data_IF_172773797449
#
_entry.id   IF_172773797449
#
_cell.length_a   1.000
_cell.length_b   1.000
_cell.length_c   1.000
_cell.angle_alpha   90.00
_cell.angle_beta   90.00
_cell.angle_gamma   90.00
#
_symmetry.space_group_name_H-M   'P 1'
#
loop_
_entity.id
_entity.type
_entity.pdbx_description
1 polymer ?
#
# COMPACT_ATOMS: atom_id res chain seq x y z
N UNK A 1 42.14 6.98 11.27
CA UNK A 1 40.95 6.10 12.37
C UNK A 1 40.28 6.88 12.53
N UNK A 2 38.76 7.04 12.05
CA UNK A 2 37.37 7.49 12.31
C UNK A 2 36.65 7.20 13.48
N UNK A 3 36.64 7.84 14.67
CA UNK A 3 35.77 7.45 16.45
C UNK A 3 34.75 7.47 15.45
N UNK A 4 33.74 6.30 15.90
CA UNK A 4 32.49 6.37 15.61
C UNK A 4 31.74 7.07 16.87
N UNK A 5 31.58 8.23 16.31
CA UNK A 5 30.74 8.84 17.69
C UNK A 5 29.75 8.15 18.39
N UNK A 6 29.75 8.19 19.51
CA UNK A 6 28.60 7.19 20.53
C UNK A 6 27.34 8.20 20.34
N UNK A 7 26.40 7.66 19.28
CA UNK A 7 24.97 8.61 19.25
C UNK A 7 24.20 8.63 20.24
N UNK A 8 24.21 9.45 20.42
CA UNK A 8 22.92 9.83 21.99
C UNK A 8 21.59 10.02 21.50
N UNK A 9 21.11 9.03 21.15
CA UNK A 9 19.51 9.22 20.76
C UNK A 9 18.59 9.77 21.84
N UNK A 10 18.63 10.77 22.56
CA UNK A 10 17.45 11.63 23.34
C UNK A 10 18.18 13.01 23.05
N UNK A 11 19.42 12.98 22.63
CA UNK A 11 19.67 14.54 22.49
C UNK A 11 19.79 15.00 21.07
N UNK A 12 21.03 14.22 19.99
CA UNK A 12 21.19 14.25 19.02
C UNK A 12 20.31 14.74 17.52
N UNK A 13 19.71 14.25 17.67
CA UNK A 13 18.35 14.50 16.98
C UNK A 13 16.74 14.54 18.17
N UNK A 14 16.19 16.11 17.64
CA UNK A 14 14.74 16.32 18.69
C UNK A 14 14.09 17.26 17.69
N UNK A 15 12.89 16.55 18.53
CA UNK A 15 11.36 17.15 17.81
C UNK A 15 11.27 18.37 17.96
N UNK A 16 11.34 19.73 17.19
CA UNK A 16 11.16 21.03 17.37
C UNK A 16 9.43 21.29 17.43
N UNK A 17 8.67 21.14 16.70
CA UNK A 17 7.49 21.20 16.63
C UNK A 17 6.72 20.06 15.69
N UNK A 18 5.56 19.90 16.44
CA UNK A 18 4.31 19.37 15.16
C UNK A 18 3.54 19.92 14.76
N UNK A 19 2.60 20.16 13.98
CA UNK A 19 1.41 20.57 13.46
C UNK A 19 0.34 19.73 12.88
N UNK A 20 -0.53 19.31 13.29
CA UNK A 20 -1.53 18.47 12.26
C UNK A 20 -2.89 19.44 12.73
N UNK A 21 -3.58 20.11 11.67
CA UNK A 21 -4.88 20.56 11.92
C UNK A 21 -5.92 19.31 11.37
N UNK A 22 -7.38 19.52 11.52
CA UNK A 22 -7.85 18.43 11.22
C UNK A 22 -8.83 18.01 9.93
N UNK A 23 -8.42 19.40 9.01
CA UNK A 23 -8.56 18.75 7.62
C UNK A 23 -6.89 18.36 7.45
N UNK A 24 -6.06 17.92 7.78
CA UNK A 24 -4.44 17.85 7.29
C UNK A 24 -4.36 16.52 6.69
N UNK A 25 -3.92 16.36 5.63
CA UNK A 25 -3.65 14.92 5.08
C UNK A 25 -2.19 14.54 5.55
N UNK A 26 -0.84 15.67 6.36
CA UNK A 26 -0.34 15.32 6.36
C UNK A 26 0.17 16.44 8.08
N UNK A 27 0.87 15.44 8.89
CA UNK A 27 1.52 15.82 9.82
C UNK A 27 2.72 16.49 9.63
N UNK A 28 3.31 17.85 10.13
CA UNK A 28 4.38 18.84 9.87
C UNK A 28 5.19 18.07 11.43
N UNK A 29 6.13 17.66 11.46
CA UNK A 29 7.27 17.19 11.87
C UNK A 29 8.42 18.43 11.98
N UNK A 30 8.87 19.47 12.51
CA UNK A 30 10.30 19.98 12.46
C UNK A 30 11.26 19.32 13.73
N UNK A 31 12.45 18.84 13.10
CA UNK A 31 13.57 18.34 13.40
C UNK A 31 14.75 18.65 13.83
N UNK A 32 15.53 19.42 14.89
CA UNK A 32 16.02 19.98 14.81
C UNK A 32 17.65 19.13 15.03
N UNK A 33 18.53 18.46 13.96
CA UNK A 33 20.00 18.58 14.53
C UNK A 33 20.85 19.24 15.24
N UNK A 34 21.42 18.42 16.66
CA UNK A 34 22.10 19.03 17.68
C UNK A 34 23.24 18.13 17.33
N UNK A 35 24.05 17.69 16.37
CA UNK A 35 25.18 17.05 16.36
C UNK A 35 25.99 17.68 15.31
N UNK A 36 27.17 17.87 15.65
CA UNK A 36 28.36 18.08 14.33
C UNK A 36 28.27 17.77 12.99
N UNK A 37 27.60 16.91 12.69
CA UNK A 37 27.64 15.92 11.41
C UNK A 37 26.13 16.80 10.56
N UNK A 38 26.31 16.26 9.63
CA UNK A 38 25.16 16.38 8.41
C UNK A 38 24.39 14.88 8.52
N UNK A 39 23.08 15.24 8.82
CA UNK A 39 22.25 13.88 8.71
C UNK A 39 21.74 13.57 7.72
N UNK A 40 21.58 12.40 6.93
CA UNK A 40 21.19 11.57 5.79
C UNK A 40 19.84 11.09 6.06
N UNK A 41 19.55 10.75 7.30
CA UNK A 41 18.40 9.63 7.17
C UNK A 41 17.92 9.78 8.82
N UNK A 42 16.68 9.71 8.76
CA UNK A 42 16.36 9.47 10.37
C UNK A 42 15.22 8.43 10.82
N UNK A 43 15.72 7.51 11.52
CA UNK A 43 14.71 6.82 12.20
C UNK A 43 14.05 7.21 13.39
N UNK A 44 12.63 6.76 13.51
CA UNK A 44 11.74 7.48 14.88
C UNK A 44 10.64 7.51 15.13
N UNK A 45 9.82 7.08 16.17
CA UNK A 45 8.96 6.62 16.56
C UNK A 45 7.93 7.96 17.28
N UNK A 46 6.59 7.68 16.86
CA UNK A 46 6.35 8.87 17.38
C UNK A 46 4.76 8.04 17.88
N UNK A 47 4.41 8.24 19.43
CA UNK A 47 3.51 7.58 20.25
C UNK A 47 2.07 8.78 20.04
N UNK A 48 1.23 8.29 19.83
CA UNK A 48 -0.23 9.21 19.73
C UNK A 48 -1.00 8.70 21.46
N UNK A 49 -1.15 10.19 21.73
CA UNK A 49 -1.14 10.22 23.28
C UNK A 49 -2.93 10.82 22.92
N UNK A 50 -3.66 10.60 23.93
CA UNK A 50 -4.60 11.24 23.78
C UNK A 50 -5.03 12.46 25.33
N UNK A 51 -5.84 13.63 25.72
CA UNK A 51 -5.03 14.83 26.35
C UNK A 51 -5.28 14.25 27.99
N UNK A 52 -5.70 13.13 28.43
CA UNK A 52 -5.22 12.30 29.59
C UNK A 52 -3.49 11.40 29.65
N UNK A 53 -3.61 11.66 28.41
CA UNK A 53 -1.70 11.13 28.68
C UNK A 53 -1.96 9.57 28.26
N UNK A 54 -2.55 8.85 28.03
CA UNK A 54 -3.06 7.22 27.61
C UNK A 54 -2.49 7.01 26.21
N UNK A 55 -2.30 5.75 25.98
CA UNK A 55 -1.75 5.55 24.07
C UNK A 55 -2.94 5.21 24.02
N UNK A 56 -3.00 6.02 22.46
CA UNK A 56 -3.65 5.77 21.17
C UNK A 56 -3.32 5.13 20.51
N UNK A 57 -1.88 4.83 19.77
CA UNK A 57 -1.51 4.44 19.18
C UNK A 57 0.34 4.87 18.63
N UNK A 58 0.80 4.02 18.03
CA UNK A 58 2.30 4.72 17.44
C UNK A 58 3.10 3.91 16.46
N UNK A 59 3.41 5.06 15.47
CA UNK A 59 4.14 4.47 14.57
C UNK A 59 5.28 4.79 14.28
N UNK A 60 5.97 4.04 14.17
CA UNK A 60 7.51 4.53 13.21
C UNK A 60 7.75 4.61 11.85
N UNK A 61 8.60 6.01 11.83
CA UNK A 61 8.92 6.30 10.49
C UNK A 61 10.31 6.15 10.44
N UNK A 62 10.70 5.78 8.70
CA UNK A 62 11.90 6.23 8.39
C UNK A 62 11.98 7.14 7.23
N UNK A 63 12.99 8.10 7.49
CA UNK A 63 12.83 9.46 6.16
C UNK A 63 14.25 9.92 6.17
N UNK A 64 14.29 9.01 4.59
CA UNK A 64 15.47 10.31 4.37
C UNK A 64 15.39 11.89 4.42
N UNK A 65 16.32 12.18 4.84
CA UNK A 65 16.56 13.99 5.08
C UNK A 65 17.54 14.31 5.39
N UNK A 66 18.06 15.26 4.51
CA UNK A 66 19.42 16.10 4.64
C UNK A 66 18.96 16.91 5.53
N UNK A 67 20.08 16.99 6.91
CA UNK A 67 19.88 18.33 8.33
C UNK A 67 21.33 18.39 8.71
N UNK A 68 21.53 19.99 8.42
CA UNK A 68 23.15 19.86 8.35
C UNK A 68 23.39 20.30 9.72
N UNK A 69 24.54 20.35 10.11
CA UNK A 69 25.00 20.54 11.69
C UNK A 69 23.83 21.57 12.21
N UNK A 70 23.13 21.93 13.72
CA UNK A 70 22.50 22.98 14.55
C UNK A 70 21.41 23.30 13.28
N UNK A 71 20.92 22.72 12.35
CA UNK A 71 19.67 23.46 11.57
C UNK A 71 18.57 22.92 11.88
N UNK A 72 17.41 22.88 11.51
CA UNK A 72 16.11 22.44 12.02
C UNK A 72 15.44 22.22 10.95
N UNK A 73 14.65 21.16 10.60
CA UNK A 73 14.12 20.43 8.88
C UNK A 73 12.39 20.21 9.36
N UNK A 74 12.28 20.99 8.61
CA UNK A 74 10.29 20.75 8.65
C UNK A 74 10.44 19.64 7.33
N UNK A 75 9.66 18.14 8.07
CA UNK A 75 9.31 17.12 7.21
C UNK A 75 7.91 16.67 7.20
N UNK A 76 7.79 15.80 6.08
CA UNK A 76 5.99 15.68 6.28
C UNK A 76 5.72 14.25 6.35
N UNK A 77 4.78 13.63 7.33
CA UNK A 77 4.77 12.73 7.86
C UNK A 77 2.92 12.26 7.58
N UNK A 78 2.11 10.84 7.35
CA UNK A 78 0.67 11.31 7.34
C UNK A 78 0.40 11.59 8.43
N UNK A 79 -0.75 12.03 8.27
CA UNK A 79 -1.82 12.75 9.43
C UNK A 79 -2.23 11.87 10.27
N UNK A 80 -2.43 11.70 11.21
CA UNK A 80 -2.83 10.57 12.39
C UNK A 80 -4.51 10.79 11.94
N UNK A 81 -5.15 9.45 12.16
CA UNK A 81 -6.32 9.26 11.95
C UNK A 81 -7.38 10.62 11.40
N UNK A 82 -6.66 10.80 9.42
CA UNK A 82 -7.77 12.12 9.15
C UNK A 82 -9.24 12.15 8.93
N UNK A 83 -9.52 10.54 8.66
CA UNK A 83 -10.84 10.51 8.26
C UNK A 83 -11.64 10.51 10.03
N UNK A 84 -11.21 10.71 10.83
CA UNK A 84 -11.97 11.05 12.11
C UNK A 84 -11.79 12.33 12.71
N UNK A 85 -11.17 13.13 12.06
CA UNK A 85 -11.17 14.59 12.22
C UNK A 85 -9.80 14.96 13.65
N UNK A 86 -9.22 14.22 13.97
CA UNK A 86 -8.19 14.11 14.95
C UNK A 86 -7.00 15.32 14.04
N UNK A 87 -6.76 16.41 15.82
CA UNK A 87 -5.76 16.98 15.25
C UNK A 87 -4.96 17.29 16.35
N UNK A 88 -3.96 17.68 15.93
CA UNK A 88 -2.77 17.51 17.29
C UNK A 88 -2.96 19.50 18.38
N UNK A 89 -3.81 19.19 19.24
CA UNK A 89 -3.77 19.84 20.27
C UNK A 89 -3.15 21.54 20.48
N UNK A 90 -1.57 21.73 19.82
CA UNK A 90 -1.10 23.12 19.65
C UNK A 90 -1.71 23.24 18.48
N UNK A 91 -1.90 22.91 17.19
CA UNK A 91 -2.16 23.05 15.77
C UNK A 91 -3.74 24.81 16.33
N UNK A 92 -3.15 25.53 15.35
CA UNK A 92 -4.53 26.55 15.48
C UNK A 92 -5.21 25.90 14.96
N UNK A 93 -6.37 25.87 15.60
CA UNK A 93 -7.82 25.13 15.02
C UNK A 93 -8.74 26.07 14.62
N UNK A 94 -9.63 26.14 13.84
CA UNK A 94 -11.07 26.56 14.21
C UNK A 94 -11.50 26.54 14.90
N UNK A 95 -12.48 27.18 15.26
CA UNK A 95 -13.09 27.46 16.88
C UNK A 95 -14.45 26.44 16.66
N UNK A 96 -15.18 25.98 15.72
CA UNK A 96 -16.03 25.22 15.34
C UNK A 96 -16.43 23.83 14.96
N UNK A 97 -16.05 22.88 15.72
CA UNK A 97 -15.70 21.58 15.45
C UNK A 97 -15.49 21.21 16.68
N UNK A 98 -16.28 19.86 17.13
CA UNK A 98 -16.21 18.81 17.69
C UNK A 98 -14.78 17.93 17.60
N UNK A 99 -13.86 18.40 18.52
CA UNK A 99 -12.85 17.82 17.62
C UNK A 99 -11.95 16.78 18.83
N UNK A 100 -11.13 15.98 18.87
CA UNK A 100 -10.77 14.98 19.43
C UNK A 100 -8.88 15.27 19.09
N UNK A 101 -8.76 16.08 20.32
CA UNK A 101 -6.99 16.46 20.39
C UNK A 101 -6.41 15.69 20.57
N UNK A 102 -4.97 15.22 20.54
CA UNK A 102 -4.19 14.58 20.52
C UNK A 102 -2.75 15.26 20.84
N UNK A 103 -1.94 14.41 21.25
CA UNK A 103 -0.55 14.72 21.94
C UNK A 103 0.57 13.67 21.23
N UNK A 104 1.56 14.11 21.28
CA UNK A 104 2.69 13.36 20.66
C UNK A 104 4.09 13.42 21.50
N UNK A 105 4.30 12.23 21.58
CA UNK A 105 5.76 11.90 21.98
C UNK A 105 6.44 11.43 21.13
N UNK A 106 7.87 11.88 20.56
CA UNK A 106 8.74 12.11 20.13
C UNK A 106 9.69 10.93 20.43
N UNK A 107 10.30 9.63 20.21
CA UNK A 107 11.40 9.29 20.26
C UNK A 107 12.36 9.11 19.23
N UNK A 108 13.58 9.22 19.10
CA UNK A 108 14.51 8.90 18.04
C UNK A 108 15.11 7.60 18.32
N UNK A 109 14.85 6.51 17.32
CA UNK A 109 14.94 4.87 17.00
C UNK A 109 16.76 5.03 16.47
N UNK A 110 17.05 5.56 15.52
CA UNK A 110 18.28 5.65 14.82
C UNK A 110 18.92 6.93 13.96
N UNK A 111 19.92 6.95 13.40
CA UNK A 111 19.93 8.44 12.38
C UNK A 111 21.56 8.29 11.33
N UNK A 112 21.51 8.03 10.34
CA UNK A 112 22.14 8.29 9.50
C UNK A 112 23.29 9.36 9.31
N UNK A 113 24.56 9.31 9.21
CA UNK A 113 25.47 10.37 8.78
C UNK A 113 26.14 10.52 7.53
N UNK A 114 26.70 11.46 6.83
CA UNK A 114 27.18 10.92 5.56
C UNK A 114 28.52 10.53 5.35
N UNK A 115 28.47 9.47 4.72
CA UNK A 115 29.60 8.22 4.48
C UNK A 115 28.99 7.10 5.49
N UNK A 116 28.33 7.08 6.02
CA UNK A 116 27.37 5.66 6.82
C UNK A 116 26.30 5.00 6.07
N UNK A 117 26.12 5.92 4.80
CA UNK A 117 24.73 5.74 4.40
C UNK A 117 24.83 4.45 2.82
N UNK A 118 25.93 4.25 2.76
CA UNK A 118 26.04 3.00 1.81
C UNK A 118 25.58 1.69 2.04
N UNK A 119 26.25 1.25 3.05
CA UNK A 119 26.13 0.26 3.63
C UNK A 119 24.38 -0.42 4.61
N UNK A 120 23.82 0.44 4.94
CA UNK A 120 22.65 0.59 5.51
C UNK A 120 21.71 0.58 4.35
N UNK A 121 21.74 1.60 3.86
CA UNK A 121 20.55 1.74 2.20
C UNK A 121 20.71 0.28 1.69
N UNK A 122 21.61 -0.18 1.17
CA UNK A 122 21.57 -1.02 0.45
C UNK A 122 20.74 -2.28 1.03
N UNK A 123 20.95 -2.65 2.15
CA UNK A 123 19.92 -3.77 2.96
C UNK A 123 18.29 -3.16 2.92
N UNK A 124 18.04 -2.23 3.50
CA UNK A 124 16.70 -1.57 3.70
C UNK A 124 16.07 -1.28 2.57
N UNK A 125 16.83 -0.93 1.37
CA UNK A 125 15.91 -0.79 -0.04
C UNK A 125 15.91 -2.48 -0.25
N UNK A 126 16.64 -3.29 -0.54
CA UNK A 126 16.06 -4.77 -0.75
C UNK A 126 15.50 -5.70 -0.29
N UNK A 127 15.50 -4.84 1.53
CA UNK A 127 14.18 -5.69 2.09
C UNK A 127 12.79 -5.00 1.62
N UNK A 128 12.89 -3.54 1.47
CA UNK A 128 11.47 -3.11 1.04
C UNK A 128 10.80 -3.29 -0.29
N UNK A 129 11.85 -3.45 -1.42
CA UNK A 129 11.81 -3.70 -2.37
C UNK A 129 11.03 -4.70 -2.65
N UNK A 130 11.63 -5.91 -2.44
CA UNK A 130 11.35 -7.19 -2.17
C UNK A 130 10.16 -7.66 -1.15
N UNK A 131 9.48 -6.74 0.30
CA UNK A 131 7.90 -7.06 0.14
C UNK A 131 7.45 -6.14 -0.91
N UNK A 132 7.46 -5.49 -1.60
CA UNK A 132 6.27 -4.59 -2.48
C UNK A 132 6.27 -5.53 -3.61
N UNK A 133 7.67 -5.72 -4.41
CA UNK A 133 7.60 -6.42 -5.59
C UNK A 133 6.55 -8.31 -4.95
N UNK A 134 7.03 -8.59 -3.91
CA UNK A 134 6.20 -9.87 -3.35
C UNK A 134 4.70 -10.14 -3.54
N UNK A 135 4.32 -8.50 -3.00
CA UNK A 135 2.78 -8.33 -2.85
C UNK A 135 2.27 -7.84 -4.04
N UNK A 136 3.00 -7.10 -4.80
CA UNK A 136 2.58 -7.02 -6.31
C UNK A 136 2.53 -8.07 -7.27
N UNK A 137 3.58 -9.49 -7.24
CA UNK A 137 2.87 -10.67 -7.32
C UNK A 137 2.60 -11.42 -7.21
N UNK A 138 2.12 -11.45 -5.81
CA UNK A 138 0.70 -12.44 -5.53
C UNK A 138 -0.51 -11.81 -5.94
N UNK A 139 -0.70 -10.45 -6.38
CA UNK A 139 -1.74 -9.76 -6.63
C UNK A 139 -1.92 -10.02 -8.13
N UNK A 140 -0.73 -9.97 -8.60
CA UNK A 140 -0.98 -10.58 -10.09
C UNK A 140 -1.00 -11.86 -10.76
N UNK A 141 -0.75 -12.63 -9.66
CA UNK A 141 -0.81 -14.88 -10.04
C UNK A 141 -2.46 -14.53 -9.61
N UNK A 142 -2.95 -14.00 -8.59
CA UNK A 142 -4.33 -13.75 -7.86
C UNK A 142 -5.63 -13.37 -9.23
N UNK A 143 -5.16 -12.52 -10.13
CA UNK A 143 -5.79 -11.77 -10.85
C UNK A 143 -5.49 -12.89 -12.25
N UNK A 144 -4.27 -13.58 -12.42
CA UNK A 144 -4.30 -14.61 -13.87
C UNK A 144 -5.27 -15.94 -12.82
N UNK A 145 -5.23 -16.28 -12.02
CA UNK A 145 -6.12 -17.20 -11.50
C UNK A 145 -7.26 -17.11 -11.70
N UNK A 146 -8.04 -16.07 -11.22
CA UNK A 146 -9.73 -15.27 -11.35
C UNK A 146 -9.87 -15.44 -13.06
N UNK A 147 -8.77 -15.06 -14.07
CA UNK A 147 -9.28 -14.86 -15.47
C UNK A 147 -8.93 -16.18 -16.02
N UNK A 148 -8.30 -16.79 -15.35
CA UNK A 148 -8.38 -18.66 -15.96
C UNK A 148 -9.78 -19.02 -15.17
N UNK A 149 -9.96 -18.97 -14.50
CA UNK A 149 -11.40 -19.56 -13.63
C UNK A 149 -12.62 -18.96 -14.28
N UNK A 150 -12.73 -17.91 -14.82
CA UNK A 150 -13.61 -17.01 -15.59
C UNK A 150 -13.82 -17.76 -16.97
N UNK A 151 -12.69 -17.97 -17.55
CA UNK A 151 -12.22 -18.61 -19.06
C UNK A 151 -13.14 -20.12 -19.14
N UNK A 152 -12.52 -20.66 -18.12
CA UNK A 152 -12.83 -22.37 -17.97
C UNK A 152 -14.61 -22.35 -18.10
N UNK A 153 -15.18 -21.25 -17.15
CA UNK A 153 -16.87 -21.22 -16.76
C UNK A 153 -17.26 -20.91 -18.43
N UNK A 154 -16.84 -20.07 -19.09
CA UNK A 154 -17.14 -19.68 -20.14
C UNK A 154 -17.45 -20.87 -21.51
N UNK A 155 -16.08 -21.45 -21.13
CA UNK A 155 -15.93 -22.95 -22.05
C UNK A 155 -16.89 -23.99 -21.34
N UNK A 156 -17.23 -24.30 -20.45
CA UNK A 156 -18.46 -25.03 -19.96
C UNK A 156 -19.50 -24.39 -20.11
N UNK A 157 -19.64 -23.13 -20.29
CA UNK A 157 -21.18 -22.65 -20.82
C UNK A 157 -21.64 -22.88 -22.54
N UNK A 158 -20.42 -22.78 -22.83
CA UNK A 158 -20.59 -22.87 -23.99
C UNK A 158 -21.29 -24.66 -24.51
N UNK A 159 -20.27 -25.52 -23.99
CA UNK A 159 -20.65 -26.95 -24.18
C UNK A 159 -21.90 -27.47 -23.68
N UNK A 160 -22.83 -26.21 -22.11
CA UNK A 160 -23.95 -26.88 -22.04
C UNK A 160 -24.66 -25.95 -22.88
N UNK A 161 -24.93 -25.22 -23.41
CA UNK A 161 -25.77 -24.50 -24.54
C UNK A 161 -25.78 -25.41 -25.88
N UNK A 162 -24.21 -25.86 -26.55
CA UNK A 162 -24.42 -26.96 -27.46
C UNK A 162 -25.16 -27.64 -27.35
N UNK A 163 -25.01 -28.64 -26.02
CA UNK A 163 -25.93 -29.77 -25.80
C UNK A 163 -27.25 -29.58 -26.05
N UNK A 164 -27.82 -28.70 -25.04
CA UNK A 164 -29.14 -28.22 -24.87
C UNK A 164 -29.67 -28.04 -26.32
N UNK A 165 -29.19 -27.60 -27.07
CA UNK A 165 -29.51 -26.84 -28.47
C UNK A 165 -29.10 -28.47 -29.67
N UNK A 166 -29.22 -29.55 -29.36
CA UNK A 166 -29.08 -30.65 -30.26
C UNK A 166 -27.79 -30.49 -31.26
N UNK A 167 -26.67 -29.95 -30.53
CA UNK A 167 -25.66 -29.26 -31.28
C UNK A 167 -24.26 -29.90 -30.75
N UNK A 168 -23.48 -30.20 -31.69
CA UNK A 168 -21.83 -31.24 -31.65
C UNK A 168 -21.00 -30.47 -30.45
N UNK A 169 -20.71 -30.67 -28.86
CA UNK A 169 -20.47 -30.00 -28.23
C UNK A 169 -19.09 -29.61 -28.69
N UNK A 170 -18.41 -31.06 -29.11
CA UNK A 170 -16.99 -31.06 -29.32
C UNK A 170 -16.39 -29.58 -30.78
N UNK A 171 -17.30 -29.50 -31.50
CA UNK A 171 -17.22 -28.53 -32.87
C UNK A 171 -17.63 -27.27 -31.85
N UNK A 172 -18.00 -26.78 -30.88
CA UNK A 172 -18.32 -25.78 -30.69
C UNK A 172 -17.69 -25.48 -29.70
N UNK A 173 -17.07 -26.37 -29.20
CA UNK A 173 -15.54 -25.89 -28.01
C UNK A 173 -14.44 -25.69 -28.94
N UNK A 174 -13.98 -26.46 -29.39
CA UNK A 174 -12.86 -26.23 -30.81
C UNK A 174 -13.11 -24.87 -31.69
N UNK A 175 -14.32 -24.55 -31.91
CA UNK A 175 -14.80 -23.21 -32.37
C UNK A 175 -14.37 -22.07 -31.44
N UNK A 176 -14.74 -22.28 -30.19
CA UNK A 176 -14.68 -21.30 -29.35
C UNK A 176 -13.27 -20.94 -28.84
N UNK A 177 -12.12 -21.68 -29.02
CA UNK A 177 -11.12 -22.05 -29.03
C UNK A 177 -10.68 -20.97 -30.26
N UNK A 178 -10.89 -20.14 -31.41
CA UNK A 178 -10.35 -19.96 -32.07
C UNK A 178 -11.72 -18.41 -32.29
N UNK A 179 -12.53 -18.56 -31.86
CA UNK A 179 -13.17 -17.61 -31.23
C UNK A 179 -13.55 -17.30 -30.16
N UNK A 180 -13.97 -16.42 -29.26
CA UNK A 180 -14.12 -15.73 -28.23
C UNK A 180 -15.45 -17.00 -27.81
N UNK A 181 -15.02 -17.13 -26.58
CA UNK A 181 -16.07 -18.24 -25.65
C UNK A 181 -17.52 -17.43 -25.71
N UNK A 182 -17.38 -16.12 -25.74
CA UNK A 182 -18.47 -15.17 -25.52
C UNK A 182 -18.95 -14.86 -26.79
N UNK A 183 -18.28 -15.10 -27.76
CA UNK A 183 -18.96 -14.82 -29.15
C UNK A 183 -19.87 -15.99 -29.52
N UNK A 184 -19.55 -17.15 -29.18
CA UNK A 184 -20.24 -18.48 -29.70
C UNK A 184 -20.92 -18.36 -28.89
N UNK A 185 -21.33 -17.97 -27.57
CA UNK A 185 -22.52 -17.95 -26.71
C UNK A 185 -23.39 -17.15 -27.47
N UNK A 186 -23.16 -15.77 -27.83
CA UNK A 186 -24.24 -15.24 -28.29
C UNK A 186 -25.06 -15.72 -29.89
N UNK A 187 -23.64 -16.71 -30.86
CA UNK A 187 -24.01 -16.98 -31.84
C UNK A 187 -24.94 -18.28 -31.76
N UNK A 188 -24.86 -19.30 -30.24
CA UNK A 188 -25.76 -20.29 -30.01
C UNK A 188 -26.86 -19.60 -30.06
N UNK A 189 -26.81 -18.47 -28.80
CA UNK A 189 -28.46 -17.99 -28.51
C UNK A 189 -29.04 -17.07 -30.03
N UNK A 190 -28.65 -16.80 -30.82
CA UNK A 190 -29.24 -16.28 -32.16
C UNK A 190 -29.30 -17.66 -32.52
N UNK A 191 -28.45 -18.67 -33.75
CA UNK A 191 -29.29 -19.82 -34.22
C UNK A 191 -30.27 -20.48 -33.60
N UNK A 192 -30.07 -20.80 -31.98
CA UNK A 192 -31.57 -21.46 -32.11
C UNK A 192 -31.17 -23.23 -31.73
N UNK A 193 -32.50 -23.53 -31.82
CA UNK A 193 -32.33 -25.32 -31.70
C UNK A 193 -32.08 -25.69 -33.33
N UNK A 194 -31.56 -26.65 -32.93
CA UNK A 194 -31.28 -27.65 -34.24
C UNK A 194 -32.48 -28.81 -34.23
N UNK A 195 -33.08 -28.80 -35.25
CA UNK A 195 -33.99 -29.30 -35.11
C UNK A 195 -34.20 -30.63 -36.41
N UNK A 196 -33.35 -30.35 -37.02
CA UNK A 196 -33.06 -31.58 -37.73
C UNK A 196 -31.90 -32.77 -37.07
N UNK A 197 -31.85 -32.78 -36.21
CA UNK A 197 -30.87 -33.48 -34.62
C UNK A 197 -31.52 -34.85 -34.71
N UNK A 198 -31.16 -35.90 -35.48
CA UNK A 198 -32.08 -37.29 -34.90
C UNK A 198 -31.30 -38.56 -34.26
N UNK A 199 -31.26 -38.34 -32.88
CA UNK A 199 -29.96 -39.30 -32.60
C UNK A 199 -29.93 -40.47 -32.85
N UNK A 200 -30.81 -41.28 -33.52
CA UNK A 200 -31.03 -42.17 -33.96
C UNK A 200 -29.59 -42.64 -35.35
N UNK A 201 -29.01 -42.05 -35.38
CA UNK A 201 -28.35 -42.25 -36.91
C UNK A 201 -26.86 -42.81 -36.35
N UNK A 202 -26.56 -42.88 -34.75
CA UNK A 202 -25.32 -43.12 -34.30
C UNK A 202 -24.97 -44.15 -33.11
N UNK A 203 -25.25 -45.33 -34.22
CA UNK A 203 -24.75 -47.00 -34.07
C UNK A 203 -23.73 -46.79 -34.62
#
# INVERSE_FOLDING_TARGET
VAFAAQKNLDKDITMVTYEQGWMDTNGALSLKNNTGVEVKNVVFLITYLDMSGNELDYEEFNKSVSIAPGKTKKIDIPAYEQERFYHYYKSPGNEMEPKTAFKIKFQLKDYNVEGEAEELNSSSLIRERNTKDGFYLIIAISILLFLIGISIGLYVMVAVMAQKRNRNVVIWILLSLIATPLLMIIILLAIGENKDYNPQIRN
#
